data_IF_795838325673
#
_entry.id   IF_795838325673
#
_cell.length_a   1.000
_cell.length_b   1.000
_cell.length_c   1.000
_cell.angle_alpha   90.00
_cell.angle_beta   90.00
_cell.angle_gamma   90.00
#
_symmetry.space_group_name_H-M   'P 1'
#
loop_
_entity.id
_entity.type
_entity.pdbx_description
1 polymer ?
#
# COMPACT_ATOMS: atom_id res chain seq x y z
N UNK A 1 30.90 -37.78 -1.72
CA UNK A 1 29.90 -37.53 -0.80
C UNK A 1 30.05 -36.65 -0.58
N UNK A 2 29.01 -34.97 -0.42
CA UNK A 2 28.90 -34.15 -0.14
C UNK A 2 27.93 -33.83 0.59
N UNK A 3 27.31 -34.25 1.25
CA UNK A 3 25.96 -33.72 2.30
C UNK A 3 25.82 -32.16 2.32
N UNK A 4 24.63 -31.88 1.66
CA UNK A 4 24.27 -30.61 1.59
C UNK A 4 23.05 -31.23 2.98
N UNK A 5 23.32 -30.57 3.81
CA UNK A 5 21.86 -30.08 4.78
C UNK A 5 22.21 -29.23 5.31
N UNK A 6 21.30 -28.48 4.80
CA UNK A 6 21.17 -27.14 5.40
C UNK A 6 20.11 -26.08 4.98
N UNK A 7 18.64 -26.87 5.13
CA UNK A 7 18.10 -25.73 5.25
C UNK A 7 17.85 -25.57 7.14
N UNK A 8 18.44 -24.08 6.67
CA UNK A 8 18.25 -23.12 8.00
C UNK A 8 16.37 -22.77 8.52
N UNK A 9 16.69 -23.87 9.53
CA UNK A 9 15.28 -23.68 10.60
C UNK A 9 15.13 -22.10 11.10
N UNK A 10 15.50 -21.13 10.33
CA UNK A 10 15.00 -19.86 11.29
C UNK A 10 14.14 -19.86 11.07
N UNK A 11 13.95 -19.31 12.89
CA UNK A 11 12.50 -18.90 12.89
C UNK A 11 11.98 -17.74 12.65
N UNK A 12 10.52 -17.93 12.69
CA UNK A 12 9.66 -16.50 11.93
C UNK A 12 10.30 -15.05 12.91
N UNK A 13 11.46 -14.14 12.26
CA UNK A 13 11.28 -12.85 12.80
C UNK A 13 10.48 -11.39 12.82
N UNK A 14 10.94 -10.87 13.60
CA UNK A 14 10.25 -9.43 13.45
C UNK A 14 10.45 -8.96 11.72
N UNK A 15 11.80 -9.24 11.12
CA UNK A 15 11.70 -8.86 9.88
C UNK A 15 10.98 -9.69 9.25
N UNK A 16 10.69 -11.14 9.11
CA UNK A 16 10.08 -11.65 8.08
C UNK A 16 8.51 -10.95 8.45
N UNK A 17 8.25 -10.63 9.41
CA UNK A 17 6.47 -10.38 9.53
C UNK A 17 6.64 -8.88 8.79
N UNK A 18 7.50 -7.84 8.65
CA UNK A 18 7.51 -6.79 8.71
C UNK A 18 7.70 -6.53 7.01
N UNK A 19 8.23 -8.00 5.94
CA UNK A 19 8.49 -7.73 5.12
C UNK A 19 7.22 -8.68 4.58
N UNK A 20 6.59 -9.57 5.20
CA UNK A 20 5.58 -9.63 4.69
C UNK A 20 4.27 -8.99 4.38
N UNK A 21 3.84 -7.77 5.33
CA UNK A 21 3.30 -6.78 5.70
C UNK A 21 3.53 -5.58 4.36
N UNK A 22 4.97 -5.51 4.17
CA UNK A 22 5.27 -4.29 2.97
C UNK A 22 4.67 -4.99 2.08
N UNK A 23 4.50 -6.55 1.70
CA UNK A 23 4.08 -7.10 0.50
C UNK A 23 2.80 -6.80 0.34
N UNK A 24 2.33 -7.33 1.48
CA UNK A 24 0.80 -7.46 1.32
C UNK A 24 0.36 -5.58 1.29
N UNK A 25 1.00 -4.83 2.07
CA UNK A 25 0.22 -3.34 2.32
C UNK A 25 1.91 -2.76 2.00
N UNK A 26 2.43 -2.87 0.86
CA UNK A 26 3.33 -1.63 0.33
C UNK A 26 3.54 -0.24 0.55
N UNK A 27 4.48 0.13 1.40
CA UNK A 27 5.09 1.57 1.35
C UNK A 27 4.06 2.78 0.68
N UNK A 28 4.86 2.26 -0.95
CA UNK A 28 4.10 3.27 -1.76
C UNK A 28 2.55 3.57 -2.16
N UNK A 29 1.36 2.75 -1.23
CA UNK A 29 0.19 3.17 -1.46
C UNK A 29 0.41 4.22 0.02
N UNK A 30 1.05 4.81 0.58
CA UNK A 30 0.84 5.59 1.77
C UNK A 30 0.58 6.66 1.31
N UNK A 31 0.02 8.01 1.89
CA UNK A 31 -0.13 8.55 1.13
C UNK A 31 1.19 9.43 2.13
N UNK A 32 1.68 10.85 1.14
CA UNK A 32 2.65 11.25 1.39
C UNK A 32 3.00 11.96 2.83
N UNK A 33 1.86 12.21 3.59
CA UNK A 33 1.99 12.68 5.10
C UNK A 33 1.98 11.64 6.14
N UNK A 34 2.28 10.31 5.63
CA UNK A 34 1.59 9.25 6.62
C UNK A 34 3.27 8.87 7.05
N UNK A 35 3.32 7.97 7.94
CA UNK A 35 4.01 7.13 8.81
C UNK A 35 3.81 5.79 9.34
N UNK A 36 4.42 4.53 7.78
CA UNK A 36 4.15 3.54 7.98
C UNK A 36 5.55 2.39 7.98
N UNK A 37 5.38 1.26 8.99
CA UNK A 37 6.67 0.16 8.59
C UNK A 37 7.01 0.08 10.03
N UNK A 38 7.87 -0.94 10.22
CA UNK A 38 8.43 -0.67 11.45
C UNK A 38 9.01 0.23 12.46
N UNK A 39 8.19 0.86 13.80
CA UNK A 39 8.32 1.89 14.27
C UNK A 39 9.61 1.58 15.39
N UNK A 40 9.31 0.52 15.80
CA UNK A 40 10.73 0.23 17.36
C UNK A 40 10.29 -1.52 16.77
N UNK A 41 11.74 -2.22 17.52
CA UNK A 41 12.01 -3.52 17.14
C UNK A 41 13.48 -3.71 16.49
N UNK A 42 13.91 -4.78 16.78
CA UNK A 42 14.66 -5.39 15.79
C UNK A 42 14.93 -6.38 15.10
N UNK A 43 14.95 -6.09 13.95
CA UNK A 43 14.53 -6.76 13.30
C UNK A 43 14.84 -8.66 12.77
N UNK A 44 15.82 -8.88 13.64
CA UNK A 44 16.69 -10.02 13.92
C UNK A 44 15.81 -10.78 15.13
N UNK A 45 15.10 -10.16 16.06
CA UNK A 45 14.52 -10.70 16.87
C UNK A 45 13.81 -11.80 16.29
N UNK A 46 13.19 -13.33 17.38
CA UNK A 46 12.26 -14.08 17.42
C UNK A 46 10.77 -13.60 17.29
N UNK A 47 9.89 -13.86 16.71
CA UNK A 47 8.14 -13.33 16.52
C UNK A 47 7.73 -14.82 16.65
N UNK A 48 7.09 -15.66 18.13
CA UNK A 48 5.83 -16.59 18.01
C UNK A 48 4.78 -16.10 18.29
N UNK A 49 4.42 -14.87 18.73
CA UNK A 49 3.15 -14.07 19.30
C UNK A 49 3.01 -12.71 18.57
N UNK A 50 2.23 -12.22 17.79
CA UNK A 50 1.61 -10.99 17.40
C UNK A 50 0.05 -10.88 18.27
N UNK A 51 -0.12 -9.17 18.22
CA UNK A 51 -1.24 -8.48 18.98
C UNK A 51 -1.47 -7.75 17.47
N UNK A 52 -2.98 -7.74 17.22
CA UNK A 52 -3.28 -6.75 15.86
C UNK A 52 -4.45 -5.79 16.76
N UNK A 53 -3.89 -4.26 16.31
CA UNK A 53 -4.97 -3.32 16.76
C UNK A 53 -5.19 -2.13 16.11
N UNK A 54 -6.33 -1.04 16.41
CA UNK A 54 -6.53 -0.48 15.71
C UNK A 54 -5.38 0.79 15.96
N UNK A 55 -5.77 1.03 17.52
CA UNK A 55 -4.97 1.88 18.08
C UNK A 55 -3.81 1.27 19.15
N UNK A 56 -3.24 2.54 19.06
CA UNK A 56 -1.41 1.40 20.12
C UNK A 56 -1.80 2.51 21.57
N UNK A 57 -2.99 2.01 22.18
CA UNK A 57 -3.31 2.97 23.68
C UNK A 57 -2.38 2.07 25.06
N UNK A 58 -2.02 2.80 25.95
CA UNK A 58 -1.87 2.15 27.60
C UNK A 58 -2.45 0.72 27.50
N UNK A 59 -3.61 0.50 27.22
CA UNK A 59 -4.33 -0.91 27.29
C UNK A 59 -3.88 -1.87 26.39
N UNK A 60 -3.88 -1.56 24.77
CA UNK A 60 -2.98 -2.55 24.21
C UNK A 60 -1.58 -3.02 24.79
N UNK A 61 -1.03 -2.00 24.96
CA UNK A 61 0.43 -2.36 25.49
C UNK A 61 0.06 -3.01 26.61
N UNK A 62 -0.51 -2.41 27.65
CA UNK A 62 -0.84 -3.38 28.93
C UNK A 62 -0.93 -5.01 28.61
N UNK A 63 -2.03 -5.03 27.83
CA UNK A 63 -2.21 -6.74 27.09
C UNK A 63 -1.09 -7.01 26.54
N UNK A 64 0.12 -6.04 25.77
CA UNK A 64 0.87 -7.13 24.93
C UNK A 64 1.86 -7.15 25.70
N UNK A 65 2.28 -6.65 26.91
CA UNK A 65 3.37 -6.96 27.96
C UNK A 65 3.37 -8.37 28.84
N UNK A 66 1.54 -8.34 29.15
CA UNK A 66 1.01 -8.93 30.09
C UNK A 66 0.89 -10.33 29.22
N UNK A 67 0.82 -10.70 28.11
CA UNK A 67 0.54 -11.49 27.05
C UNK A 67 2.23 -11.96 26.78
N UNK A 68 3.08 -11.58 27.31
CA UNK A 68 4.76 -11.68 26.12
C UNK A 68 4.53 -12.05 24.70
N UNK A 69 3.49 -10.50 24.03
CA UNK A 69 4.05 -10.35 22.98
C UNK A 69 5.20 -10.03 22.04
N UNK A 70 5.73 -10.58 20.61
CA UNK A 70 6.59 -10.06 20.57
C UNK A 70 6.70 -9.16 19.22
N UNK A 71 5.25 -8.82 18.70
CA UNK A 71 4.85 -7.56 17.98
C UNK A 71 3.69 -7.22 17.94
N UNK A 72 3.51 -5.96 17.64
CA UNK A 72 1.96 -5.20 17.60
C UNK A 72 1.99 -5.51 16.35
N UNK A 73 0.70 -5.67 15.71
CA UNK A 73 0.67 -4.73 14.21
C UNK A 73 -0.60 -3.91 14.64
N UNK A 74 -0.69 -2.90 14.34
CA UNK A 74 -1.35 -1.40 14.53
C UNK A 74 -1.63 -0.48 12.92
N UNK A 75 -3.35 -0.07 13.28
CA UNK A 75 -3.56 0.26 12.06
C UNK A 75 -2.70 1.77 12.64
N UNK A 76 -2.94 2.66 13.36
CA UNK A 76 -2.81 4.05 13.35
C UNK A 76 -1.32 4.03 13.94
N UNK A 77 -0.36 4.44 13.22
CA UNK A 77 0.55 5.17 13.80
C UNK A 77 0.88 6.11 14.81
N UNK A 78 1.87 5.21 15.56
CA UNK A 78 1.87 5.59 17.35
C UNK A 78 2.29 7.14 17.20
N UNK A 79 3.33 7.39 15.69
CA UNK A 79 4.48 8.73 15.63
C UNK A 79 3.84 8.66 14.26
N UNK A 80 3.02 9.78 13.98
CA UNK A 80 2.53 10.09 12.59
C UNK A 80 3.39 11.20 12.10
N UNK A 81 3.89 12.49 13.01
CA UNK A 81 5.17 13.39 12.85
C UNK A 81 6.46 13.11 13.29
N UNK A 82 7.24 13.47 12.74
CA UNK A 82 8.74 12.96 13.62
C UNK A 82 8.85 13.98 14.61
N UNK A 83 9.60 13.00 15.55
CA UNK A 83 9.82 13.38 16.86
C UNK A 83 10.62 13.50 17.39
N UNK A 84 11.36 14.59 18.06
CA UNK A 84 12.71 14.98 18.80
C UNK A 84 13.26 14.59 19.96
N UNK A 85 12.29 13.61 20.62
CA UNK A 85 12.43 12.88 22.09
C UNK A 85 11.44 12.11 22.02
N UNK A 86 12.07 11.04 22.65
CA UNK A 86 11.13 9.98 22.96
C UNK A 86 11.30 9.63 24.65
N UNK A 87 11.69 10.71 25.34
CA UNK A 87 11.19 10.98 26.86
C UNK A 87 10.21 9.98 27.68
N UNK A 88 10.41 8.84 28.12
CA UNK A 88 9.19 8.54 29.09
C UNK A 88 8.31 9.17 29.81
N UNK A 89 8.61 10.59 30.14
CA UNK A 89 7.55 11.42 30.66
C UNK A 89 6.74 12.12 29.67
N UNK A 90 6.85 11.77 27.96
CA UNK A 90 5.59 12.05 27.07
C UNK A 90 4.93 10.94 27.05
N UNK A 91 3.43 10.92 26.73
CA UNK A 91 2.65 10.05 26.27
C UNK A 91 2.90 8.48 25.59
N UNK A 92 3.70 9.56 24.27
CA UNK A 92 4.15 8.33 23.02
C UNK A 92 5.83 7.99 23.76
N UNK A 93 6.41 8.36 24.14
CA UNK A 93 7.61 8.34 24.68
C UNK A 93 7.49 6.91 25.69
N UNK A 94 6.44 7.35 26.78
CA UNK A 94 6.19 6.09 27.70
C UNK A 94 6.02 4.84 27.24
N UNK A 95 5.20 4.67 26.42
CA UNK A 95 4.80 3.96 25.38
C UNK A 95 6.13 3.34 24.76
N UNK A 96 6.49 3.74 23.86
CA UNK A 96 7.98 3.43 23.17
C UNK A 96 8.65 2.80 24.55
N UNK A 97 9.40 3.38 25.50
CA UNK A 97 9.87 2.92 26.25
C UNK A 97 9.59 1.75 27.05
N UNK A 98 7.80 1.22 27.31
CA UNK A 98 7.44 -0.01 28.24
C UNK A 98 7.45 -0.80 26.58
N UNK A 99 7.14 -0.78 25.44
CA UNK A 99 7.89 -1.41 24.25
C UNK A 99 8.57 -2.44 24.35
N UNK A 100 10.19 -1.56 23.61
CA UNK A 100 11.55 -1.38 23.76
C UNK A 100 11.99 -2.43 25.12
N UNK A 101 11.48 -1.66 26.40
CA UNK A 101 11.67 -2.88 27.41
C UNK A 101 11.42 -3.97 27.71
N UNK A 102 9.86 -4.60 26.94
CA UNK A 102 9.31 -5.52 27.16
C UNK A 102 9.95 -6.57 25.79
N UNK A 103 10.91 -5.76 24.84
CA UNK A 103 11.58 -6.33 23.54
C UNK A 103 10.05 -6.74 22.52
N UNK A 104 8.82 -6.11 22.71
CA UNK A 104 8.16 -6.23 21.86
C UNK A 104 7.89 -4.67 20.85
N UNK A 105 8.22 -5.38 19.61
CA UNK A 105 8.40 -4.53 18.14
C UNK A 105 6.97 -3.90 18.01
N UNK A 106 6.72 -2.65 17.09
CA UNK A 106 5.97 -2.49 16.59
C UNK A 106 5.65 -1.89 15.18
N UNK A 107 4.88 -2.25 14.92
CA UNK A 107 4.14 -2.27 13.04
C UNK A 107 3.42 -1.34 12.99
N UNK A 108 3.39 -0.34 11.85
CA UNK A 108 2.06 0.40 11.17
C UNK A 108 1.44 0.30 9.97
N UNK A 109 0.67 -0.24 10.11
CA UNK A 109 -0.15 -0.25 8.14
C UNK A 109 -1.16 0.44 8.54
N UNK A 110 -1.25 1.80 7.82
CA UNK A 110 -2.53 2.81 7.68
C UNK A 110 -2.69 3.14 6.46
N UNK A 111 -2.53 4.38 6.17
CA UNK A 111 -3.25 4.77 4.44
C UNK A 111 -2.38 3.63 3.35
N UNK A 112 -1.24 2.84 3.68
CA UNK A 112 -1.06 2.09 2.43
C UNK A 112 -1.92 0.82 2.92
N UNK A 113 -2.51 0.73 3.83
CA UNK A 113 -3.34 -0.78 4.33
C UNK A 113 -4.95 -0.53 3.51
N UNK A 114 -5.39 1.20 3.63
CA UNK A 114 -6.47 1.56 3.32
C UNK A 114 -6.33 1.54 1.99
N UNK A 115 -5.36 1.36 0.76
CA UNK A 115 -5.24 1.37 -0.14
C UNK A 115 -5.14 0.23 -0.76
N UNK A 116 -4.50 -0.94 -0.03
CA UNK A 116 -4.08 -1.71 -0.39
C UNK A 116 -5.26 -3.07 -0.66
N UNK A 117 -5.00 -4.19 -1.56
CA UNK A 117 -6.16 -5.11 -1.89
C UNK A 117 -5.43 -6.89 -1.69
N UNK A 118 -5.47 -7.67 -0.79
CA UNK A 118 -7.19 -6.85 0.37
C UNK A 118 -6.72 -5.88 1.10
N UNK A 119 -7.26 -4.95 1.60
CA UNK A 119 -6.90 -3.53 2.73
C UNK A 119 -7.91 -3.66 3.70
N UNK A 120 -8.20 -2.47 4.66
CA UNK A 120 -9.19 -2.27 5.17
C UNK A 120 -10.48 -2.19 4.80
N UNK A 121 -10.87 -1.14 3.74
CA UNK A 121 -11.84 -0.75 3.12
C UNK A 121 -12.30 -2.34 2.17
N UNK A 122 -11.70 -3.20 1.62
CA UNK A 122 -12.37 -4.67 1.31
C UNK A 122 -12.60 -5.45 2.65
N UNK A 123 -12.04 -5.30 3.81
CA UNK A 123 -12.68 -5.96 5.48
C UNK A 123 -13.73 -5.54 5.46
N UNK A 124 -13.72 -3.88 5.36
CA UNK A 124 -15.60 -3.79 5.77
C UNK A 124 -16.16 -3.76 4.91
N UNK A 125 -16.03 -4.05 3.31
CA UNK A 125 -17.24 -4.51 2.42
C UNK A 125 -17.38 -5.90 2.61
N UNK A 126 -16.59 -6.55 3.21
CA UNK A 126 -16.94 -8.09 3.04
C UNK A 126 -18.14 -7.94 4.59
N UNK A 127 -17.73 -7.47 5.61
CA UNK A 127 -18.37 -8.09 6.43
C UNK A 127 -20.15 -7.18 6.83
N UNK A 128 -19.93 -6.42 5.98
CA UNK A 128 -20.96 -5.42 5.10
C UNK A 128 -22.16 -6.37 4.43
N UNK A 129 -21.14 -7.18 2.98
CA UNK A 129 -21.99 -8.14 2.44
C UNK A 129 -22.01 -7.18 0.74
N UNK A 130 -20.86 -6.11 0.93
CA UNK A 130 -20.70 -5.80 -0.67
C UNK A 130 -19.89 -6.24 -1.56
N UNK A 131 -20.50 -6.91 -2.34
CA UNK A 131 -19.45 -7.44 -3.26
C UNK A 131 -18.96 -6.61 -4.63
N UNK A 132 -18.18 -7.91 -5.80
CA UNK A 132 -18.20 -6.92 -6.83
C UNK A 132 -17.49 -5.60 -6.87
N UNK A 133 -16.71 -5.46 -5.68
CA UNK A 133 -15.85 -4.10 -5.21
C UNK A 133 -14.49 -4.01 -6.43
N UNK A 134 -14.42 -2.38 -6.61
CA UNK A 134 -13.41 -1.95 -6.94
C UNK A 134 -13.50 -0.66 -6.42
N UNK A 135 -11.90 -0.46 -6.18
CA UNK A 135 -11.51 1.05 -5.59
C UNK A 135 -12.60 2.13 -5.44
N UNK A 136 -12.88 3.14 -4.91
CA UNK A 136 -13.42 4.19 -5.05
C UNK A 136 -12.79 4.93 -5.53
N UNK A 137 -11.78 5.64 -5.53
CA UNK A 137 -10.32 6.41 -5.86
C UNK A 137 -8.88 5.38 -6.34
N UNK A 138 -9.23 4.76 -7.25
CA UNK A 138 -7.76 4.61 -7.98
C UNK A 138 -6.66 4.88 -7.41
N UNK A 139 -5.90 4.29 -7.18
CA UNK A 139 -4.22 4.46 -7.01
C UNK A 139 -3.60 4.27 -8.21
N UNK A 140 -2.89 4.92 -9.24
CA UNK A 140 -2.00 4.67 -10.05
C UNK A 140 -0.79 3.42 -9.21
N UNK A 141 -0.97 2.58 -11.09
CA UNK A 141 0.38 1.75 -10.85
C UNK A 141 1.54 2.21 -10.75
N UNK A 142 2.46 1.73 -10.40
CA UNK A 142 3.96 2.08 -10.38
C UNK A 142 4.56 2.50 -11.09
N UNK A 143 5.16 3.78 -11.39
CA UNK A 143 5.24 4.71 -12.37
C UNK A 143 6.43 3.90 -12.83
N UNK A 144 6.28 3.85 -14.48
CA UNK A 144 7.41 3.16 -15.03
C UNK A 144 7.89 3.95 -16.04
N UNK A 145 9.36 3.48 -17.13
CA UNK A 145 9.67 4.33 -17.49
C UNK A 145 10.25 3.28 -19.09
N UNK A 146 9.83 3.62 -20.08
CA UNK A 146 9.90 3.00 -21.34
C UNK A 146 11.48 3.39 -21.56
N UNK A 147 12.60 2.74 -21.61
CA UNK A 147 14.03 2.79 -22.50
C UNK A 147 14.28 2.15 -23.71
N UNK A 148 14.59 2.65 -24.26
CA UNK A 148 14.86 3.05 -25.64
C UNK A 148 16.37 3.05 -25.90
N UNK A 149 17.35 2.29 -26.19
CA UNK A 149 18.46 2.25 -26.73
C UNK A 149 19.21 1.74 -27.75
N UNK A 150 19.70 3.09 -28.64
CA UNK A 150 20.91 2.34 -29.58
C UNK A 150 21.95 1.55 -29.59
N UNK A 151 22.47 0.54 -30.02
CA UNK A 151 23.56 -0.55 -29.39
C UNK A 151 24.30 -0.79 -30.39
N UNK A 152 25.56 -0.57 -30.88
CA UNK A 152 26.30 -1.55 -31.58
C UNK A 152 26.02 -3.29 -32.15
N UNK A 153 25.22 -4.04 -33.36
CA UNK A 153 24.61 -5.29 -32.59
C UNK A 153 25.65 -6.19 -31.81
N UNK A 154 26.76 -6.40 -31.99
CA UNK A 154 27.85 -6.91 -31.14
C UNK A 154 27.52 -6.68 -29.54
N UNK A 155 27.25 -6.22 -29.24
CA UNK A 155 26.85 -4.91 -28.04
C UNK A 155 25.98 -5.04 -27.31
N UNK A 156 24.24 -5.37 -28.13
CA UNK A 156 23.26 -5.63 -27.59
C UNK A 156 23.55 -6.25 -26.86
N UNK A 157 23.40 -7.75 -26.09
CA UNK A 157 23.14 -8.68 -25.45
C UNK A 157 23.62 -7.91 -24.14
N UNK A 158 25.28 -7.43 -23.96
CA UNK A 158 26.15 -7.13 -22.51
C UNK A 158 25.10 -6.02 -22.21
N UNK A 159 25.03 -4.86 -22.76
CA UNK A 159 23.88 -3.37 -22.63
C UNK A 159 22.92 -4.21 -22.10
N UNK A 160 21.95 -4.65 -22.64
CA UNK A 160 20.59 -5.55 -21.61
C UNK A 160 20.80 -6.14 -20.72
N UNK A 161 21.59 -6.86 -20.46
CA UNK A 161 22.29 -8.05 -19.39
C UNK A 161 22.63 -7.05 -18.18
N UNK A 162 23.54 -6.09 -18.50
CA UNK A 162 23.85 -4.84 -17.56
C UNK A 162 22.67 -3.86 -16.89
N UNK A 163 21.54 -3.67 -17.79
CA UNK A 163 20.49 -3.18 -17.37
C UNK A 163 19.82 -3.57 -16.86
N UNK A 164 19.18 -5.32 -17.13
CA UNK A 164 18.71 -6.01 -16.36
C UNK A 164 19.09 -6.60 -14.81
N UNK A 165 20.41 -6.36 -14.67
CA UNK A 165 21.07 -6.35 -13.06
C UNK A 165 20.73 -5.30 -12.32
N UNK A 166 20.60 -4.37 -13.53
CA UNK A 166 20.41 -2.96 -12.23
C UNK A 166 18.73 -3.03 -12.39
N UNK A 167 18.07 -3.95 -12.76
CA UNK A 167 16.40 -3.96 -12.31
C UNK A 167 15.56 -3.55 -13.45
N UNK A 168 16.10 -2.90 -14.68
CA UNK A 168 15.01 -3.43 -15.68
C UNK A 168 15.07 -4.60 -16.82
N UNK A 169 13.45 -4.21 -17.32
CA UNK A 169 12.90 -5.62 -17.70
C UNK A 169 11.99 -6.15 -16.94
N UNK A 170 11.64 -5.76 -15.94
CA UNK A 170 10.50 -6.84 -14.82
C UNK A 170 8.97 -6.01 -15.38
N UNK A 171 8.46 -7.46 -15.73
CA UNK A 171 7.13 -6.97 -16.04
C UNK A 171 5.86 -7.90 -15.43
N UNK A 172 5.49 -7.97 -14.08
CA UNK A 172 5.00 -8.71 -13.58
C UNK A 172 5.34 -9.81 -12.69
N UNK A 173 5.51 -10.82 -12.97
CA UNK A 173 6.28 -11.89 -12.99
C UNK A 173 7.50 -12.48 -13.68
N UNK A 174 7.65 -11.76 -14.81
CA UNK A 174 8.42 -11.83 -15.90
C UNK A 174 9.42 -11.17 -15.69
N UNK A 175 10.94 -11.44 -15.80
CA UNK A 175 12.13 -10.62 -16.40
C UNK A 175 12.77 -11.14 -17.53
N UNK A 176 13.30 -9.71 -17.47
CA UNK A 176 14.36 -10.02 -18.57
C UNK A 176 13.99 -9.20 -20.11
N UNK A 177 12.97 -9.07 -20.23
CA UNK A 177 11.74 -8.51 -20.99
C UNK A 177 12.50 -7.54 -21.79
N UNK A 178 12.66 -7.61 -22.54
CA UNK A 178 13.16 -6.87 -23.96
C UNK A 178 12.44 -7.05 -25.01
N UNK A 179 12.46 -6.02 -26.26
CA UNK A 179 12.02 -5.78 -27.82
C UNK A 179 13.15 -5.19 -28.36
N UNK A 180 13.67 -6.15 -29.53
CA UNK A 180 14.89 -5.58 -30.23
C UNK A 180 14.72 -5.62 -31.89
N UNK A 181 15.79 -4.89 -32.34
CA UNK A 181 14.88 -4.77 -34.09
C UNK A 181 16.53 -4.31 -34.23
N UNK A 182 16.75 -4.89 -35.52
CA UNK A 182 18.49 -4.36 -36.26
C UNK A 182 18.09 -3.20 -36.92
N UNK A 183 18.58 -2.03 -37.19
CA UNK A 183 18.62 -1.06 -38.25
C UNK A 183 20.17 -0.34 -38.17
N UNK A 184 20.15 0.58 -39.39
CA UNK A 184 21.55 1.35 -39.50
C UNK A 184 21.50 3.09 -38.62
N UNK A 185 22.35 2.62 -37.67
CA UNK A 185 22.92 4.17 -37.33
C UNK A 185 23.78 5.19 -37.88
N UNK A 186 23.35 6.20 -37.86
CA UNK A 186 24.53 6.97 -38.71
C UNK A 186 24.85 7.62 -37.49
N UNK A 187 25.92 8.32 -37.71
CA UNK A 187 27.12 9.67 -37.05
C UNK A 187 28.30 10.02 -37.30
N UNK A 188 29.04 10.81 -37.10
CA UNK A 188 29.95 11.98 -37.53
C UNK A 188 30.47 12.15 -36.33
N UNK A 189 31.57 12.19 -35.87
CA UNK A 189 32.76 12.05 -34.85
C UNK A 189 33.09 13.59 -35.04
N UNK A 190 33.39 14.67 -34.25
CA UNK A 190 33.59 15.97 -34.55
C UNK A 190 34.98 16.13 -33.14
N UNK A 191 35.47 17.32 -33.64
CA UNK A 191 36.31 18.06 -32.52
C UNK A 191 37.28 17.22 -31.69
N UNK A 192 37.14 16.89 -30.18
CA UNK A 192 37.66 16.02 -29.49
C UNK A 192 37.05 14.62 -28.88
N UNK A 193 36.14 14.39 -29.48
CA UNK A 193 35.12 12.89 -29.64
C UNK A 193 36.27 11.86 -30.13
N UNK A 194 36.02 10.56 -29.18
CA UNK A 194 37.35 9.94 -29.52
C UNK A 194 36.33 7.85 -29.47
N UNK A 195 35.94 8.80 -31.02
CA UNK A 195 34.70 7.02 -31.47
C UNK A 195 35.01 5.82 -31.22
N UNK A 196 34.21 4.85 -30.69
CA UNK A 196 34.87 3.86 -30.60
C UNK A 196 34.69 2.57 -31.79
N UNK A 197 34.08 3.41 -33.34
CA UNK A 197 34.00 3.03 -33.93
C UNK A 197 33.97 3.87 -35.30
N UNK A 198 34.39 4.08 -36.65
CA UNK A 198 34.44 5.20 -37.38
C UNK A 198 35.48 5.52 -37.13
N UNK A 199 36.13 7.15 -37.87
CA UNK A 199 37.12 8.35 -37.62
C UNK A 199 36.71 9.76 -37.56
N UNK A 200 37.25 10.45 -36.90
CA UNK A 200 36.83 11.91 -37.16
C UNK A 200 36.87 12.43 -39.00
N UNK A 201 35.64 12.96 -38.75
CA UNK A 201 35.55 14.21 -39.49
C UNK A 201 34.84 13.39 -41.28
N UNK A 202 34.69 11.97 -40.65
CA UNK A 202 33.88 11.12 -41.95
C UNK A 202 32.49 10.77 -41.43
N UNK A 203 31.74 10.41 -42.09
CA UNK A 203 30.27 9.96 -41.73
C UNK A 203 30.23 8.20 -41.55
N UNK A 204 30.05 7.62 -40.90
CA UNK A 204 30.09 6.20 -40.37
C UNK A 204 28.58 5.87 -40.27
N UNK A 205 28.31 4.86 -40.85
CA UNK A 205 27.36 3.77 -40.86
C UNK A 205 27.51 2.98 -39.32
N UNK A 206 26.33 1.95 -38.69
CA UNK A 206 26.56 0.89 -38.42
C UNK A 206 25.50 0.31 -37.88
N UNK A 207 25.36 -1.02 -37.86
CA UNK A 207 24.46 -1.86 -37.86
C UNK A 207 24.16 -1.61 -36.20
N UNK A 208 23.24 -0.91 -35.90
CA UNK A 208 22.78 -1.24 -34.42
C UNK A 208 21.59 -1.66 -34.30
N UNK A 209 21.67 -2.72 -33.03
CA UNK A 209 20.37 -2.97 -32.17
C UNK A 209 19.53 -1.64 -31.48
N UNK A 210 18.34 -1.65 -32.18
CA UNK A 210 17.50 -0.78 -31.08
C UNK A 210 16.65 -1.40 -30.03
N UNK A 211 17.08 -1.54 -28.95
CA UNK A 211 16.74 -2.13 -27.91
C UNK A 211 15.71 -1.34 -27.15
N UNK A 212 14.63 -1.81 -26.81
CA UNK A 212 13.67 -1.57 -25.92
C UNK A 212 13.29 -2.10 -24.65
N UNK A 213 13.35 -1.75 -23.18
CA UNK A 213 12.47 -2.29 -22.12
C UNK A 213 12.14 -1.22 -21.31
N UNK A 214 11.48 -1.90 -19.99
CA UNK A 214 10.99 -1.25 -19.42
C UNK A 214 11.74 -1.17 -18.07
N UNK A 215 11.63 -0.38 -16.92
CA UNK A 215 11.94 -0.21 -15.52
C UNK A 215 11.26 0.99 -14.51
N UNK A 216 11.06 0.58 -13.53
CA UNK A 216 10.52 1.22 -12.46
C UNK A 216 10.87 2.45 -12.21
N UNK A 217 10.41 3.92 -12.54
CA UNK A 217 10.98 4.91 -12.35
C UNK A 217 12.06 5.17 -11.18
N UNK A 218 11.75 4.62 -10.38
CA UNK A 218 12.32 4.91 -8.89
C UNK A 218 13.95 4.27 -9.20
N UNK A 219 14.51 3.37 -10.13
CA UNK A 219 15.73 2.62 -10.57
C UNK A 219 15.98 2.92 -11.68
N UNK A 220 15.36 4.33 -12.22
CA UNK A 220 16.37 5.18 -13.29
C UNK A 220 17.91 5.67 -13.05
N UNK A 221 18.36 5.98 -11.97
CA UNK A 221 19.54 6.70 -11.74
C UNK A 221 20.60 5.14 -12.01
N UNK A 222 20.09 3.85 -11.50
CA UNK A 222 20.37 2.71 -11.41
C UNK A 222 20.69 2.37 -12.78
N UNK A 223 19.69 2.15 -13.75
CA UNK A 223 19.39 1.88 -15.02
C UNK A 223 20.55 2.56 -15.35
N UNK A 224 20.57 3.78 -15.69
CA UNK A 224 21.44 4.48 -16.30
C UNK A 224 22.48 4.63 -16.08
N UNK A 225 23.24 4.75 -15.01
CA UNK A 225 24.66 3.90 -14.59
C UNK A 225 25.03 2.62 -14.84
N UNK A 226 23.95 1.61 -14.94
CA UNK A 226 24.43 0.62 -15.72
C UNK A 226 24.62 0.33 -17.39
N UNK A 227 23.66 1.00 -17.92
CA UNK A 227 23.41 1.66 -19.15
C UNK A 227 25.05 1.60 -19.93
N UNK A 228 25.59 3.15 -19.21
CA UNK A 228 26.40 4.13 -19.48
C UNK A 228 27.80 3.72 -19.72
N UNK A 229 27.66 2.27 -18.30
CA UNK A 229 29.05 1.49 -17.75
C UNK A 229 29.52 0.44 -19.06
N UNK A 230 28.33 -0.13 -19.36
CA UNK A 230 28.10 -1.18 -20.28
C UNK A 230 28.42 -0.87 -21.65
N UNK A 231 27.67 0.59 -22.11
CA UNK A 231 28.03 0.48 -23.81
C UNK A 231 28.98 1.14 -24.28
N UNK A 232 29.33 0.62 -25.30
CA UNK A 232 30.90 0.61 -25.83
C UNK A 232 30.94 2.06 -26.62
N UNK A 233 30.23 2.82 -26.67
CA UNK A 233 30.44 4.30 -26.90
C UNK A 233 30.71 5.19 -25.64
N UNK A 234 31.25 6.44 -26.25
CA UNK A 234 31.63 7.32 -25.02
C UNK A 234 30.17 8.33 -24.76
N UNK A 235 29.11 8.37 -25.77
CA UNK A 235 28.06 9.36 -25.55
C UNK A 235 27.16 7.81 -26.37
N UNK A 236 26.36 7.18 -25.25
CA UNK A 236 25.26 6.59 -26.14
C UNK A 236 24.15 7.43 -26.64
N UNK A 237 23.44 6.38 -27.51
CA UNK A 237 21.94 7.55 -28.06
C UNK A 237 21.04 6.12 -27.42
N UNK A 238 20.18 6.93 -26.16
CA UNK A 238 18.80 6.52 -25.37
C UNK A 238 17.88 7.20 -25.52
N UNK A 239 16.34 6.97 -24.91
CA UNK A 239 15.90 7.66 -24.73
C UNK A 239 14.98 7.21 -23.44
N UNK A 240 14.49 8.01 -22.25
CA UNK A 240 14.04 7.45 -21.62
C UNK A 240 12.35 8.12 -21.10
N UNK A 241 11.34 7.44 -21.67
CA UNK A 241 9.83 7.87 -21.67
C UNK A 241 8.93 7.52 -20.82
N UNK A 242 8.45 8.57 -19.85
CA UNK A 242 8.02 8.18 -19.25
C UNK A 242 6.48 7.45 -19.34
N UNK A 243 6.05 6.75 -18.80
CA UNK A 243 4.66 5.76 -19.13
C UNK A 243 3.39 6.67 -18.85
N UNK A 244 2.44 6.59 -18.94
CA UNK A 244 0.91 7.31 -18.94
C UNK A 244 1.03 6.22 -17.71
N UNK A 245 0.04 6.92 -16.38
CA UNK A 245 -0.55 6.32 -14.99
C UNK A 245 -1.25 5.56 -15.38
N UNK A 246 -1.53 4.18 -15.56
CA UNK A 246 -3.28 3.59 -15.72
C UNK A 246 -3.45 3.08 -14.01
N UNK A 247 -4.26 3.23 -13.66
CA UNK A 247 -5.21 3.40 -12.71
C UNK A 247 -5.20 1.22 -12.28
N UNK A 248 -5.11 1.43 -10.94
CA UNK A 248 -4.68 -0.26 -10.43
C UNK A 248 -6.01 -0.65 -9.81
N UNK A 249 -6.02 -1.63 -9.37
CA UNK A 249 -6.82 -2.48 -8.61
C UNK A 249 -6.82 -1.83 -6.97
N UNK A 250 -5.86 -1.35 -6.78
CA UNK A 250 -5.61 -0.67 -5.54
C UNK A 250 -6.00 1.06 -5.17
N UNK A 251 -6.10 1.10 -4.14
CA UNK A 251 -6.78 2.91 -3.78
C UNK A 251 -7.53 2.40 -2.35
N UNK A 252 -7.87 3.71 -2.46
CA UNK A 252 -9.50 4.51 -1.16
C UNK A 252 -10.65 4.02 -1.42
N UNK A 253 -11.20 3.44 -0.03
CA UNK A 253 -11.88 3.17 -0.27
C UNK A 253 -12.89 1.92 -1.24
N UNK A 254 -13.73 1.64 -1.51
CA UNK A 254 -14.82 0.15 -2.26
C UNK A 254 -15.75 0.88 -2.62
N UNK A 255 -15.83 0.82 -4.01
CA UNK A 255 -17.82 0.65 -4.31
C UNK A 255 -17.76 -0.83 -4.75
N UNK A 256 -19.28 -1.15 -4.55
CA UNK A 256 -19.73 -2.49 -5.24
C UNK A 256 -21.27 -2.57 -5.18
N UNK A 257 -21.74 -3.26 -5.29
CA UNK A 257 -22.98 -3.47 -4.52
C UNK A 257 -23.62 -5.11 -3.73
N UNK A 258 -24.60 -4.14 -3.20
CA UNK A 258 -25.21 -5.63 -2.59
C UNK A 258 -25.46 -6.54 -3.24
N UNK A 259 -25.75 -8.21 -2.56
CA UNK A 259 -25.57 -9.25 -3.17
C UNK A 259 -27.72 -9.00 -3.25
N UNK A 260 -28.24 -8.58 -2.76
CA UNK A 260 -29.89 -8.53 -3.16
C UNK A 260 -30.05 -6.98 -2.51
N UNK A 261 -30.80 -6.44 -3.05
CA UNK A 261 -31.49 -5.10 -3.05
C UNK A 261 -31.79 -4.56 -1.12
N UNK A 262 -31.81 -3.86 -0.50
CA UNK A 262 -31.57 -3.42 1.29
C UNK A 262 -32.44 -2.13 1.03
N UNK A 263 -33.47 -1.80 2.40
CA UNK A 263 -33.71 -0.71 2.69
C UNK A 263 -32.61 0.10 3.70
N UNK A 264 -32.55 1.32 3.27
CA UNK A 264 -31.45 2.12 4.15
C UNK A 264 -31.90 1.63 5.72
N UNK A 265 -32.30 1.41 6.06
CA UNK A 265 -32.85 0.77 7.71
C UNK A 265 -32.65 -0.23 8.02
N UNK A 266 -32.86 -1.64 6.80
CA UNK A 266 -31.86 -2.68 6.83
C UNK A 266 -30.66 -2.41 6.92
N UNK A 267 -29.85 -2.16 6.25
CA UNK A 267 -28.42 -1.77 6.36
C UNK A 267 -28.03 -1.45 7.44
N UNK A 268 -29.02 0.08 7.66
CA UNK A 268 -28.30 0.84 8.96
C UNK A 268 -28.10 -0.75 10.34
N UNK A 269 -29.55 -0.79 10.42
CA UNK A 269 -29.49 -1.78 11.10
C UNK A 269 -28.66 -3.36 11.42
N UNK A 270 -28.25 -3.73 10.10
CA UNK A 270 -26.84 -4.90 9.91
C UNK A 270 -25.74 -3.99 10.01
N UNK A 271 -25.18 -3.04 9.64
CA UNK A 271 -24.12 -2.30 10.00
C UNK A 271 -24.27 -2.00 11.47
N UNK A 272 -24.84 -1.30 12.68
CA UNK A 272 -24.86 -1.41 13.55
C UNK A 272 -24.44 -2.42 14.31
N UNK A 273 -25.20 -3.76 14.30
CA UNK A 273 -25.13 -5.25 14.52
C UNK A 273 -23.42 -5.84 14.02
N UNK A 274 -23.27 -5.32 13.20
CA UNK A 274 -21.93 -5.82 12.81
C UNK A 274 -20.39 -5.49 13.40
N UNK A 275 -20.74 -4.01 12.69
CA UNK A 275 -19.32 -3.32 13.17
C UNK A 275 -18.85 -2.80 14.92
N UNK A 276 -19.78 -3.11 15.38
CA UNK A 276 -19.45 -3.19 16.50
C UNK A 276 -19.18 -1.70 17.41
N UNK A 277 -19.69 -0.48 16.57
CA UNK A 277 -19.63 0.88 17.11
C UNK A 277 -20.08 0.99 18.31
N UNK A 278 -19.02 1.81 19.58
CA UNK A 278 -19.54 2.02 21.05
C UNK A 278 -20.99 2.66 21.16
N UNK A 279 -21.20 3.76 20.01
CA UNK A 279 -22.02 5.07 19.74
C UNK A 279 -23.17 4.37 18.90
N UNK A 280 -23.38 3.92 18.35
CA UNK A 280 -24.22 3.18 17.20
C UNK A 280 -23.47 3.70 15.87
N UNK A 281 -24.65 3.86 15.14
CA UNK A 281 -24.60 4.13 13.17
C UNK A 281 -26.04 5.10 13.39
N UNK A 282 -25.09 6.08 12.55
CA UNK A 282 -26.44 7.51 12.01
C UNK A 282 -26.29 7.46 10.91
N UNK A 283 -27.37 7.82 10.30
CA UNK A 283 -27.56 8.34 8.60
C UNK A 283 -28.36 9.00 8.15
N UNK A 284 -28.16 9.06 6.97
CA UNK A 284 -29.04 10.16 6.27
C UNK A 284 -30.11 9.48 5.20
N UNK A 285 -31.32 10.33 5.25
CA UNK A 285 -32.18 9.76 3.99
C UNK A 285 -33.58 9.36 4.68
N UNK A 286 -34.24 8.62 4.33
CA UNK A 286 -35.43 8.30 4.76
C UNK A 286 -35.08 5.85 4.73
N UNK A 287 -35.44 5.61 6.21
CA UNK A 287 -35.74 4.21 6.35
C UNK A 287 -35.82 3.46 5.06
N UNK A 288 -37.19 3.91 4.35
CA UNK A 288 -37.81 2.89 3.59
C UNK A 288 -37.27 2.86 1.90
N UNK A 289 -36.11 4.19 1.93
CA UNK A 289 -35.62 4.05 0.46
C UNK A 289 -34.83 2.72 0.69
N UNK A 290 -34.38 1.85 -1.14
CA UNK A 290 -33.93 1.24 -1.02
C UNK A 290 -32.57 1.68 -1.84
N UNK A 291 -31.82 0.40 -1.47
CA UNK A 291 -30.47 0.92 -2.35
C UNK A 291 -29.82 -0.16 -2.62
N UNK A 292 -28.54 -0.41 -3.46
CA UNK A 292 -28.55 -1.33 -4.13
C UNK A 292 -26.90 -1.22 -4.37
N UNK A 293 -26.56 -0.39 -4.46
CA UNK A 293 -25.04 0.19 -5.01
C UNK A 293 -24.43 1.49 -4.01
N UNK A 294 -23.28 0.43 -3.22
CA UNK A 294 -22.42 1.33 -2.21
C UNK A 294 -21.27 1.22 -2.43
N UNK A 295 -21.02 2.30 -1.49
CA UNK A 295 -19.59 2.70 -1.46
C UNK A 295 -19.31 2.54 0.40
N UNK A 296 -17.82 2.20 0.71
CA UNK A 296 -17.01 2.10 2.21
C UNK A 296 -16.07 2.73 1.92
N UNK A 297 -15.85 3.19 3.03
CA UNK A 297 -14.43 3.40 3.25
C UNK A 297 -14.12 3.61 5.01
N UNK A 298 -12.99 2.65 5.12
CA UNK A 298 -12.47 2.71 6.52
C UNK A 298 -11.99 4.45 7.38
N UNK A 299 -12.40 4.19 8.53
CA UNK A 299 -12.12 5.82 9.31
C UNK A 299 -12.33 6.81 8.33
N UNK A 300 -12.11 8.13 8.98
CA UNK A 300 -12.30 9.56 7.82
C UNK A 300 -12.81 9.37 6.72
N UNK A 301 -13.37 9.39 6.02
CA UNK A 301 -14.04 9.23 4.54
C UNK A 301 -14.72 10.56 3.90
N UNK A 302 -14.90 11.61 4.61
CA UNK A 302 -15.55 12.73 4.47
C UNK A 302 -15.11 13.87 3.12
N UNK A 303 -13.45 13.35 2.46
CA UNK A 303 -12.58 13.44 1.41
C UNK A 303 -12.98 12.98 0.33
N UNK A 304 -14.01 11.78 0.46
CA UNK A 304 -14.75 11.09 -0.79
C UNK A 304 -16.38 11.51 -1.28
N UNK A 305 -16.72 12.66 -0.49
CA UNK A 305 -18.15 12.61 -0.68
C UNK A 305 -18.55 12.97 -2.06
N UNK A 306 -16.87 14.08 -2.62
CA UNK A 306 -17.56 14.29 -3.88
C UNK A 306 -17.12 13.59 -4.96
N UNK A 307 -16.19 12.17 -4.86
CA UNK A 307 -16.28 11.13 -5.00
C UNK A 307 -17.20 10.15 -5.51
N UNK A 308 -17.92 9.84 -4.69
CA UNK A 308 -19.20 9.17 -4.30
C UNK A 308 -20.54 9.56 -5.22
N UNK A 309 -20.73 11.26 -4.87
CA UNK A 309 -21.64 11.89 -5.67
C UNK A 309 -21.49 11.38 -7.43
N UNK A 310 -20.18 11.55 -7.67
CA UNK A 310 -20.05 11.73 -8.68
C UNK A 310 -20.30 10.41 -9.42
N UNK A 311 -19.90 9.13 -8.65
CA UNK A 311 -20.48 7.98 -9.24
C UNK A 311 -21.96 7.33 -9.23
N UNK A 312 -22.81 8.18 -8.39
CA UNK A 312 -24.02 8.56 -8.66
C UNK A 312 -24.24 7.09 -7.69
N UNK A 313 -23.13 6.42 -6.66
CA UNK A 313 -23.82 5.18 -5.45
C UNK A 313 -25.63 5.74 -5.19
N UNK A 314 -25.70 4.36 -4.44
CA UNK A 314 -27.24 5.29 -3.75
C UNK A 314 -27.04 5.30 -2.11
N UNK A 315 -25.72 4.81 -1.69
CA UNK A 315 -25.28 4.92 -0.28
C UNK A 315 -24.00 4.55 -0.28
N UNK A 316 -23.29 5.55 0.60
CA UNK A 316 -21.73 5.71 1.21
C UNK A 316 -21.45 5.28 2.81
N UNK A 317 -21.13 4.82 3.36
CA UNK A 317 -20.61 4.27 4.63
C UNK A 317 -18.99 4.72 4.94
N UNK A 318 -19.21 5.29 6.30
CA UNK A 318 -18.19 5.55 6.79
C UNK A 318 -17.53 6.29 8.10
N UNK A 319 -16.76 6.66 8.60
CA UNK A 319 -16.95 7.05 9.64
C UNK A 319 -16.18 9.14 9.75
N UNK A 320 -16.32 9.46 10.70
CA UNK A 320 -16.28 11.00 11.49
C UNK A 320 -16.57 11.64 10.77
N UNK A 321 -18.05 11.60 9.97
CA UNK A 321 -18.74 12.28 9.18
C UNK A 321 -19.03 13.87 9.69
N UNK A 322 -18.69 14.90 9.35
CA UNK A 322 -18.98 16.25 10.13
C UNK A 322 -20.35 16.97 9.42
N UNK A 323 -21.12 17.87 10.40
CA UNK A 323 -22.25 18.62 9.89
C UNK A 323 -22.41 18.76 8.55
N UNK A 324 -21.40 20.35 8.51
CA UNK A 324 -21.47 20.90 7.02
C UNK A 324 -20.68 20.03 6.20
N UNK A 325 -19.71 18.97 5.47
CA UNK A 325 -19.63 18.47 4.85
C UNK A 325 -21.14 17.55 4.36
N UNK A 326 -21.69 17.23 5.29
CA UNK A 326 -22.78 16.23 4.96
C UNK A 326 -23.87 16.88 4.05
N UNK A 327 -24.13 17.84 4.97
CA UNK A 327 -25.26 19.21 4.32
C UNK A 327 -24.90 19.14 3.27
N UNK A 328 -23.77 19.62 2.62
CA UNK A 328 -23.46 20.14 1.66
C UNK A 328 -23.37 18.97 0.43
N UNK A 329 -22.72 18.20 0.63
CA UNK A 329 -23.25 16.87 -0.31
C UNK A 329 -24.45 16.36 -0.36
N UNK A 330 -25.40 16.47 0.73
CA UNK A 330 -26.62 15.90 0.22
C UNK A 330 -27.49 17.14 -0.13
N UNK A 331 -27.27 18.36 -0.26
CA UNK A 331 -27.61 19.57 -1.22
C UNK A 331 -27.40 19.48 -2.70
N UNK A 332 -26.02 19.01 -2.70
CA UNK A 332 -25.74 18.55 -4.10
C UNK A 332 -25.97 17.50 -4.43
N UNK A 333 -27.19 16.47 -3.85
CA UNK A 333 -27.40 15.50 -4.73
C UNK A 333 -26.99 14.32 -4.48
N UNK A 334 -25.85 14.39 -3.64
CA UNK A 334 -25.14 12.74 -3.03
C UNK A 334 -25.93 11.72 -2.68
N UNK A 335 -24.91 10.41 -2.01
CA UNK A 335 -26.37 9.18 -1.97
C UNK A 335 -26.54 9.30 -0.19
N UNK A 336 -27.07 8.44 0.34
CA UNK A 336 -27.24 8.39 1.52
C UNK A 336 -26.11 7.98 2.05
N UNK A 337 -25.58 8.92 3.03
CA UNK A 337 -25.12 8.74 3.81
C UNK A 337 -24.87 8.23 5.49
N UNK A 338 -23.83 7.37 5.75
CA UNK A 338 -23.94 6.34 7.00
C UNK A 338 -22.34 6.79 7.70
N UNK A 339 -22.79 6.72 8.66
CA UNK A 339 -21.62 7.21 10.00
C UNK A 339 -21.46 6.38 11.01
N UNK A 340 -20.79 5.28 10.82
CA UNK A 340 -20.58 4.00 11.75
C UNK A 340 -19.44 4.22 12.75
N UNK A 341 -18.60 5.43 13.10
CA UNK A 341 -17.22 5.47 13.55
C UNK A 341 -16.25 5.16 12.78
N UNK A 342 -14.89 6.13 12.73
CA UNK A 342 -13.59 5.86 12.84
C UNK A 342 -13.31 4.06 13.52
N UNK A 343 -13.28 4.12 14.73
CA UNK A 343 -12.68 2.03 14.92
C UNK A 343 -13.87 1.60 14.61
N UNK A 344 -15.04 1.61 14.51
CA UNK A 344 -16.22 0.41 14.00
C UNK A 344 -15.58 0.04 12.17
N UNK A 345 -15.12 1.23 11.55
CA UNK A 345 -15.20 1.02 10.33
C UNK A 345 -13.66 0.37 9.96
N UNK A 346 -12.94 0.46 10.53
CA UNK A 346 -11.33 0.16 10.51
C UNK A 346 -11.49 -1.27 11.01
N UNK A 347 -11.54 -1.76 12.68
CA UNK A 347 -11.68 -2.99 13.15
C UNK A 347 -12.03 -4.20 12.12
N UNK A 348 -12.73 -4.34 11.32
CA UNK A 348 -12.98 -5.88 10.61
C UNK A 348 -11.51 -5.86 10.07
N UNK A 349 -10.37 -5.22 9.40
CA UNK A 349 -9.03 -5.38 9.41
C UNK A 349 -8.21 -5.71 10.01
N UNK A 350 -8.11 -5.59 11.35
CA UNK A 350 -7.47 -6.40 12.69
C UNK A 350 -7.92 -7.90 12.35
N UNK A 351 -9.18 -8.68 11.80
CA UNK A 351 -9.23 -10.13 11.84
C UNK A 351 -8.74 -10.47 10.56
N UNK A 352 -8.92 -9.81 9.81
CA UNK A 352 -8.04 -10.06 8.06
C UNK A 352 -6.46 -9.99 8.39
N UNK A 353 -5.68 -9.18 9.18
CA UNK A 353 -4.36 -9.35 9.13
C UNK A 353 -3.88 -10.73 10.22
N UNK A 354 -4.70 -10.81 11.04
CA UNK A 354 -4.55 -11.76 12.29
C UNK A 354 -4.62 -13.26 11.33
N UNK A 355 -5.81 -13.57 10.84
CA UNK A 355 -5.55 -14.37 9.31
C UNK A 355 -4.55 -14.58 8.91
N UNK A 356 -4.12 -13.55 7.99
CA UNK A 356 -2.56 -13.39 7.16
C UNK A 356 -1.66 -14.05 8.16
N UNK A 357 -1.39 -13.60 9.17
CA UNK A 357 -0.22 -14.18 9.83
C UNK A 357 -0.37 -14.91 10.19
N UNK A 358 -1.52 -15.55 10.47
CA UNK A 358 -1.99 -17.17 10.97
C UNK A 358 -1.41 -17.88 10.12
N UNK A 359 -1.54 -17.81 8.57
CA UNK A 359 -1.98 -19.01 7.67
C UNK A 359 -0.60 -18.27 7.27
N UNK A 360 0.28 -17.49 6.72
CA UNK A 360 1.50 -17.35 6.04
C UNK A 360 2.52 -17.66 6.77
N UNK A 361 2.57 -17.08 7.98
CA UNK A 361 3.61 -18.01 9.15
C UNK A 361 3.21 -18.25 10.47
N UNK A 362 2.41 -19.52 10.30
CA UNK A 362 1.82 -20.05 11.57
C UNK A 362 1.82 -19.15 12.63
N UNK A 363 1.91 -18.05 12.84
CA UNK A 363 2.00 -17.52 14.07
C UNK A 363 0.71 -17.41 15.15
N UNK A 364 1.08 -17.14 16.53
CA UNK A 364 -0.15 -17.42 17.70
C UNK A 364 -0.40 -16.06 17.73
N UNK A 365 -1.42 -15.66 17.22
CA UNK A 365 -2.12 -14.26 16.45
C UNK A 365 -3.33 -14.10 17.25
N UNK A 366 -3.28 -12.78 18.09
CA UNK A 366 -4.60 -12.08 19.08
C UNK A 366 -4.63 -10.95 18.22
N UNK A 367 -6.29 -10.49 18.38
CA UNK A 367 -6.99 -9.79 18.39
C UNK A 367 -7.33 -8.54 19.35
N UNK A 368 -6.63 -7.67 19.69
CA UNK A 368 -7.28 -6.51 20.46
C UNK A 368 -8.55 -6.09 20.49
N UNK A 369 -9.48 -7.00 20.88
CA UNK A 369 -11.00 -6.77 20.54
C UNK A 369 -11.59 -6.05 21.40
N UNK A 370 -11.13 -4.89 21.94
CA UNK A 370 -11.45 -4.10 23.13
C UNK A 370 -11.62 -2.80 22.29
N UNK A 371 -13.06 -1.71 21.94
CA UNK A 371 -12.84 -0.72 21.48
C UNK A 371 -11.95 0.11 22.13
N UNK A 372 -11.04 0.77 20.93
CA UNK A 372 -9.81 1.71 21.65
C UNK A 372 -10.62 3.31 21.31
N UNK A 373 -12.04 3.51 20.80
CA UNK A 373 -12.05 4.53 19.89
C UNK A 373 -12.24 5.59 21.63
N UNK A 374 -11.93 7.00 21.15
CA UNK A 374 -12.07 7.92 22.52
C UNK A 374 -13.13 8.06 22.65
N UNK A 375 -14.68 8.03 22.34
CA UNK A 375 -16.00 8.07 22.71
C UNK A 375 -16.54 6.99 23.39
N UNK A 376 -16.65 6.84 24.86
CA UNK A 376 -16.99 5.47 25.99
C UNK A 376 -17.82 5.48 25.60
N UNK A 377 -18.86 7.26 25.82
CA UNK A 377 -20.39 7.17 26.52
C UNK A 377 -21.10 7.89 25.47
N UNK A 378 -22.46 7.27 25.53
CA UNK A 378 -23.11 7.73 24.71
C UNK A 378 -24.42 7.96 25.63
N UNK A 379 -25.78 9.18 25.65
CA UNK A 379 -26.71 8.44 26.20
C UNK A 379 -27.86 8.43 24.97
N UNK A 380 -28.79 7.81 25.42
CA UNK A 380 -30.35 7.83 24.05
C UNK A 380 -31.22 8.95 24.84
N UNK A 381 -31.86 9.17 23.69
CA UNK A 381 -32.66 10.55 23.66
C UNK A 381 -34.36 10.10 24.07
#
# INVERSE_FOLDING_TARGET
MTSVTGTSDAGISVGSVADLLDRVYPPRLAEAWDSVGLVCGDRTEAVARALICVDVTDAVVDAAVAGDVDIIVAHHPLLLRGVDSVAADTAKGSVLHRLIRARTALFTAHTNADSARPGVSDALADVLGVVDTSPLQPAPLAPMDKWIVMVPEGSAEQVSEAMFAAGAGAIGEYRDCAWSVVGVGQFEARGAANPTIGSLGERTHVDEARVEMVAARGLRRSVLAALRAAHPYEEPAFDILAEEAIDSDTGLGRVGRLASPSTVGEFVTRAAGTLRSPWGVRATGERSRVVETVAVCGGAGDSLLDTVRGLGVDLYLTGDLRHHPVDEALRAGGPVLVDAGHWATEFPWCTQVAELLANRLALDVEVFATPTDPFTLHADC
#
